data_IF_683751709016
#
_entry.id   IF_683751709016
#
_cell.length_a   1.000
_cell.length_b   1.000
_cell.length_c   1.000
_cell.angle_alpha   90.00
_cell.angle_beta   90.00
_cell.angle_gamma   90.00
#
_symmetry.space_group_name_H-M   'P 1'
#
loop_
_entity.id
_entity.type
_entity.pdbx_description
1 polymer ?
#
# COMPACT_ATOMS: atom_id res chain seq x y z
N UNK A 1 -12.16 23.67 23.48
CA UNK A 1 -11.76 22.09 23.96
C UNK A 1 -10.62 22.01 24.72
N UNK A 2 -10.74 21.41 26.36
CA UNK A 2 -10.10 21.48 27.08
C UNK A 2 -9.03 19.68 26.95
N UNK A 3 -7.84 20.08 26.66
CA UNK A 3 -6.29 18.92 26.24
C UNK A 3 -6.34 18.37 27.84
N UNK A 4 -7.07 16.70 27.64
CA UNK A 4 -6.91 15.98 28.89
C UNK A 4 -5.72 16.15 29.25
N UNK A 5 -4.77 15.82 30.31
CA UNK A 5 -3.54 15.93 30.24
C UNK A 5 -3.20 14.08 29.97
N UNK A 6 -2.81 13.93 29.16
CA UNK A 6 -2.26 12.54 28.71
C UNK A 6 -0.87 12.30 29.64
N UNK A 7 -1.45 10.95 30.31
CA UNK A 7 -0.12 10.25 30.95
C UNK A 7 1.23 10.41 30.38
N UNK A 8 2.32 10.77 30.60
CA UNK A 8 3.65 10.24 29.82
C UNK A 8 4.55 9.08 30.25
N UNK A 9 3.73 8.26 30.44
CA UNK A 9 3.97 6.67 30.82
C UNK A 9 2.24 6.49 31.05
N UNK A 10 2.52 4.69 29.94
CA UNK A 10 1.55 3.42 29.92
C UNK A 10 1.35 2.87 31.33
N UNK A 11 0.32 2.62 31.27
CA UNK A 11 0.14 1.59 32.58
C UNK A 11 1.41 0.19 33.03
N UNK A 12 2.19 0.06 31.32
CA UNK A 12 3.07 -0.87 31.51
C UNK A 12 4.66 0.07 32.11
N UNK A 13 4.35 0.88 32.07
CA UNK A 13 5.53 2.36 32.34
C UNK A 13 6.34 2.33 31.28
N UNK A 14 5.70 1.97 29.70
CA UNK A 14 6.17 2.80 28.67
C UNK A 14 6.48 4.00 28.21
N UNK A 15 7.12 5.03 28.09
CA UNK A 15 7.46 6.62 27.83
C UNK A 15 6.63 6.77 26.71
N UNK A 16 5.83 7.62 26.42
CA UNK A 16 4.80 7.63 24.76
C UNK A 16 6.13 9.21 24.14
N UNK A 17 6.69 9.65 24.66
CA UNK A 17 7.15 10.73 23.82
C UNK A 17 8.42 10.01 23.67
N UNK A 18 9.00 8.91 24.31
CA UNK A 18 10.63 8.17 23.25
C UNK A 18 9.54 7.15 22.73
N UNK A 19 8.44 6.70 22.73
CA UNK A 19 7.83 5.80 21.56
C UNK A 19 7.64 6.51 20.44
N UNK A 20 7.06 8.17 20.20
CA UNK A 20 7.00 8.67 19.05
C UNK A 20 8.07 9.24 18.65
N UNK A 21 9.12 9.36 19.61
CA UNK A 21 10.22 9.68 18.55
C UNK A 21 10.74 8.65 18.13
N UNK A 22 10.75 7.51 18.57
CA UNK A 22 11.39 6.29 17.59
C UNK A 22 10.39 5.80 17.09
N UNK A 23 9.42 5.87 16.54
CA UNK A 23 8.77 5.94 15.30
C UNK A 23 8.51 6.70 14.31
N UNK A 24 9.02 7.89 15.09
CA UNK A 24 9.25 9.10 13.74
C UNK A 24 10.84 8.41 12.95
N UNK A 25 11.51 7.90 14.14
CA UNK A 25 12.84 7.32 13.34
C UNK A 25 13.15 6.27 12.51
N UNK A 26 12.09 5.71 13.21
CA UNK A 26 11.69 4.27 12.70
C UNK A 26 11.92 4.16 10.48
N UNK A 27 11.54 4.78 9.67
CA UNK A 27 11.42 5.50 8.64
C UNK A 27 10.61 4.91 7.65
N UNK A 28 10.44 4.67 6.92
CA UNK A 28 8.91 4.99 5.94
C UNK A 28 8.16 3.56 6.49
N UNK A 29 6.89 4.36 6.63
CA UNK A 29 5.47 3.10 7.40
C UNK A 29 5.21 2.21 5.80
N UNK A 30 4.49 0.81 6.07
CA UNK A 30 4.74 0.04 5.04
C UNK A 30 3.89 0.38 3.70
N UNK A 31 3.12 1.20 3.99
CA UNK A 31 2.41 1.85 2.52
C UNK A 31 3.58 2.47 1.66
N UNK A 32 4.42 3.70 2.43
CA UNK A 32 5.50 4.51 2.06
C UNK A 32 6.55 3.02 1.14
N UNK A 33 7.18 2.64 2.04
CA UNK A 33 8.13 1.76 1.51
C UNK A 33 7.38 0.33 0.24
N UNK A 34 6.52 0.04 0.30
CA UNK A 34 5.50 -0.57 -0.63
C UNK A 34 5.31 0.16 -1.64
N UNK A 35 5.00 1.66 -2.02
CA UNK A 35 4.75 2.80 -2.70
C UNK A 35 6.26 2.66 -3.32
N UNK A 36 7.20 3.65 -2.52
CA UNK A 36 9.09 3.51 -3.11
C UNK A 36 9.28 1.96 -3.45
N UNK A 37 9.33 1.03 -2.97
CA UNK A 37 9.49 -0.52 -3.99
C UNK A 37 8.47 -0.35 -5.48
N UNK A 38 7.41 -0.43 -5.12
CA UNK A 38 6.99 -0.03 -6.78
C UNK A 38 7.11 0.80 -7.88
N UNK A 39 7.74 1.99 -7.03
CA UNK A 39 8.29 3.33 -8.17
C UNK A 39 9.69 2.96 -8.62
N UNK A 40 10.46 2.03 -7.92
CA UNK A 40 12.13 2.49 -8.20
C UNK A 40 12.58 1.29 -8.89
N UNK A 41 11.51 -0.19 -7.70
CA UNK A 41 12.13 -1.49 -8.56
C UNK A 41 11.11 -2.04 -8.76
N UNK A 42 9.70 -1.94 -8.82
CA UNK A 42 8.81 -2.84 -9.09
C UNK A 42 8.55 -2.46 -11.21
N UNK A 43 8.72 -3.25 -11.65
CA UNK A 43 7.50 -3.28 -13.10
C UNK A 43 9.10 -2.53 -13.64
N UNK A 44 10.11 -2.20 -13.61
CA UNK A 44 11.34 -2.35 -14.41
C UNK A 44 11.88 -3.23 -14.62
N UNK A 45 11.55 -3.61 -16.09
CA UNK A 45 12.26 -4.99 -16.93
C UNK A 45 11.94 -6.06 -16.12
N UNK A 46 11.01 -6.59 -15.73
CA UNK A 46 10.33 -7.49 -14.99
C UNK A 46 9.11 -8.22 -16.19
N UNK A 47 8.88 -7.32 -17.44
CA UNK A 47 8.04 -8.06 -18.64
C UNK A 47 8.64 -9.08 -19.05
N UNK A 48 9.95 -9.47 -19.25
CA UNK A 48 10.68 -10.68 -19.20
C UNK A 48 9.94 -11.95 -18.57
N UNK A 49 9.97 -11.65 -17.96
CA UNK A 49 9.48 -12.40 -16.70
C UNK A 49 8.18 -12.76 -16.38
N UNK A 50 7.03 -12.05 -17.13
CA UNK A 50 5.52 -11.95 -16.70
C UNK A 50 5.08 -13.00 -18.02
N UNK A 51 5.07 -14.46 -17.94
CA UNK A 51 4.11 -14.99 -18.72
C UNK A 51 2.68 -14.63 -18.91
N UNK A 52 2.08 -13.47 -18.86
CA UNK A 52 1.04 -12.35 -18.72
C UNK A 52 0.83 -12.22 -20.60
N UNK A 53 0.39 -12.84 -21.30
CA UNK A 53 -0.23 -12.46 -22.57
C UNK A 53 -0.84 -11.01 -22.33
N UNK A 54 -0.40 -10.31 -23.23
CA UNK A 54 -1.00 -8.57 -22.56
C UNK A 54 -2.40 -8.85 -23.77
N UNK A 55 -2.39 -8.95 -24.89
CA UNK A 55 -3.05 -9.15 -25.77
C UNK A 55 -4.51 -10.03 -25.28
N UNK A 56 -3.88 -11.29 -24.89
CA UNK A 56 -5.17 -12.15 -24.51
C UNK A 56 -5.82 -11.49 -23.39
N UNK A 57 -5.21 -10.80 -21.92
CA UNK A 57 -5.67 -10.10 -21.25
C UNK A 57 -6.99 -9.10 -21.62
N UNK A 58 -6.79 -8.53 -22.44
CA UNK A 58 -7.33 -7.05 -22.91
C UNK A 58 -8.56 -7.70 -23.97
N UNK A 59 -8.46 -8.93 -25.00
CA UNK A 59 -9.29 -9.44 -25.47
C UNK A 59 -10.86 -10.12 -24.36
N UNK A 60 -10.27 -10.53 -23.43
CA UNK A 60 -11.05 -11.32 -21.91
C UNK A 60 -11.74 -10.21 -21.74
N UNK A 61 -10.91 -8.72 -21.16
CA UNK A 61 -11.65 -7.60 -20.71
C UNK A 61 -12.34 -6.84 -21.73
N UNK A 62 -12.43 -7.19 -22.74
CA UNK A 62 -13.38 -6.73 -24.02
C UNK A 62 -14.63 -7.62 -24.07
N UNK A 63 -14.05 -9.02 -24.13
CA UNK A 63 -15.26 -10.16 -24.44
C UNK A 63 -16.11 -10.05 -22.98
N UNK A 64 -15.42 -10.00 -21.80
CA UNK A 64 -16.46 -9.85 -20.66
C UNK A 64 -17.22 -8.57 -20.07
N UNK A 65 -16.76 -7.32 -20.90
CA UNK A 65 -17.33 -6.08 -20.70
C UNK A 65 -18.68 -6.49 -21.85
N UNK A 66 -18.65 -7.40 -22.85
CA UNK A 66 -19.67 -7.29 -23.95
C UNK A 66 -20.66 -8.25 -23.36
N UNK A 67 -19.80 -8.84 -22.87
CA UNK A 67 -21.21 -10.37 -22.41
C UNK A 67 -22.20 -9.86 -20.94
N UNK A 68 -21.40 -8.81 -20.08
CA UNK A 68 -23.00 -8.37 -19.57
C UNK A 68 -23.55 -6.88 -19.97
N UNK A 69 -23.90 -6.73 -21.23
CA UNK A 69 -24.65 -6.35 -21.87
C UNK A 69 -26.12 -7.25 -22.24
N UNK A 70 -27.21 -6.88 -21.17
CA UNK A 70 -28.27 -8.10 -21.65
C UNK A 70 -28.79 -7.19 -23.03
N UNK A 71 -29.07 -8.13 -24.44
CA UNK A 71 -29.27 -8.03 -25.50
C UNK A 71 -30.61 -7.17 -25.65
N UNK A 72 -31.05 -6.34 -25.27
CA UNK A 72 -32.79 -5.35 -25.77
C UNK A 72 -33.40 -5.76 -26.73
#
# INVERSE_FOLDING_TARGET
>A
MAENPKSKYTTAGTDIDKVKQKNADSGMSYNEAKEYIARTTGGHNTDMYSNTNIEAVQEELYHSSTKDRPRS
#
